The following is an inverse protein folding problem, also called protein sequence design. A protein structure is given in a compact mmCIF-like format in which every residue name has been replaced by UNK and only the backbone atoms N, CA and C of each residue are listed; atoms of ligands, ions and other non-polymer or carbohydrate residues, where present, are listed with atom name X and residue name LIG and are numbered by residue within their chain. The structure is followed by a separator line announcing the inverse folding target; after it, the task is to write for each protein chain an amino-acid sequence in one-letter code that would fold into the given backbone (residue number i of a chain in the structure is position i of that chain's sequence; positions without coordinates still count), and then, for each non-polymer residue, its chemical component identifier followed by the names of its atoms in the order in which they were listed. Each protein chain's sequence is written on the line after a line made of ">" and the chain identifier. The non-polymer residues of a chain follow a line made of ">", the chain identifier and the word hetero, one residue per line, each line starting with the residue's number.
data_IF_713883344143
#
_entry.id   IF_713883344143
#
_cell.length_a   1.000
_cell.length_b   1.000
_cell.length_c   1.000
_cell.angle_alpha   90.00
_cell.angle_beta   90.00
_cell.angle_gamma   90.00
#
_symmetry.space_group_name_H-M   'P 1'
#
loop_
_entity.id
_entity.type
_entity.pdbx_description
1 polymer ?
#
# COMPACT_ATOMS: atom_id res chain seq x y z
N UNK A 1 -5.13 37.87 10.80
CA UNK A 1 -5.73 36.93 11.21
C UNK A 1 -4.52 35.58 12.40
N UNK A 2 -4.74 35.81 12.96
CA UNK A 2 -3.90 35.14 14.26
C UNK A 2 -2.77 34.08 13.30
N UNK A 3 -1.57 34.51 14.12
CA UNK A 3 -0.07 33.64 14.01
C UNK A 3 -0.89 32.11 14.55
N UNK A 4 -0.29 31.27 13.90
CA UNK A 4 -0.95 29.81 14.51
C UNK A 4 0.54 28.96 14.87
N UNK A 5 1.89 29.69 14.64
CA UNK A 5 2.84 28.98 14.99
C UNK A 5 3.97 29.99 16.15
N UNK A 6 3.88 29.47 17.18
CA UNK A 6 4.78 30.11 18.49
C UNK A 6 6.33 30.16 17.62
N UNK A 7 6.59 31.94 17.95
CA UNK A 7 8.00 32.14 17.76
C UNK A 7 8.76 31.33 18.52
N UNK A 8 10.66 31.11 18.08
CA UNK A 8 11.32 30.14 18.26
C UNK A 8 12.08 30.34 20.14
N UNK A 9 11.47 30.07 21.32
CA UNK A 9 12.29 30.16 22.47
C UNK A 9 12.94 28.77 22.49
N UNK A 10 14.20 28.43 22.43
CA UNK A 10 15.10 27.11 23.09
C UNK A 10 13.91 26.27 23.71
N UNK A 11 13.56 25.34 22.58
CA UNK A 11 12.91 23.97 23.30
C UNK A 11 14.56 22.89 23.47
N UNK A 12 14.77 22.67 24.93
CA UNK A 12 15.78 21.24 24.21
C UNK A 12 15.13 20.24 23.43
N UNK A 13 16.14 19.43 22.94
CA UNK A 13 15.40 18.77 21.79
C UNK A 13 14.63 17.45 22.34
N UNK A 14 13.06 17.83 22.54
CA UNK A 14 11.78 17.52 22.75
C UNK A 14 12.58 15.90 22.55
N UNK A 15 12.34 14.83 23.32
CA UNK A 15 12.57 13.07 23.36
C UNK A 15 11.99 12.80 22.05
N UNK A 16 12.73 12.22 21.03
CA UNK A 16 11.41 11.68 20.08
C UNK A 16 10.37 10.61 20.34
N UNK A 17 10.39 10.57 21.58
CA UNK A 17 8.83 9.91 22.48
C UNK A 17 7.56 10.13 21.61
N UNK A 18 7.35 11.11 21.74
CA UNK A 18 6.01 11.62 21.01
C UNK A 18 5.72 11.12 19.61
N UNK A 19 6.74 11.57 18.68
CA UNK A 19 6.60 10.88 17.41
C UNK A 19 6.26 9.44 17.88
N UNK A 20 7.06 8.43 18.40
CA UNK A 20 7.35 7.31 18.20
C UNK A 20 5.87 6.57 18.96
N UNK A 21 4.91 7.39 20.12
CA UNK A 21 3.92 6.70 21.18
C UNK A 21 2.71 7.47 19.88
N UNK A 22 2.84 8.35 19.60
CA UNK A 22 1.69 8.60 18.13
C UNK A 22 1.81 7.79 17.15
N UNK A 23 3.03 7.20 16.47
CA UNK A 23 3.05 6.43 15.51
C UNK A 23 2.79 5.05 16.10
N UNK A 24 2.32 4.61 17.41
CA UNK A 24 2.48 3.10 17.81
C UNK A 24 0.84 3.27 18.13
N UNK A 25 0.52 4.24 19.05
CA UNK A 25 -0.93 4.14 18.92
C UNK A 25 -1.96 4.40 17.80
N UNK A 26 -1.27 4.97 16.64
CA UNK A 26 -2.05 4.88 15.39
C UNK A 26 -1.91 3.51 14.48
N UNK A 27 -1.05 2.86 14.46
CA UNK A 27 -0.80 1.08 14.59
C UNK A 27 -1.64 0.41 15.16
N UNK A 28 -1.76 0.49 16.72
CA UNK A 28 -2.94 0.00 17.05
C UNK A 28 -4.07 0.42 17.03
N UNK A 29 -4.66 1.23 17.13
CA UNK A 29 -5.52 1.60 16.36
C UNK A 29 -6.35 1.28 14.99
N UNK A 30 -5.45 1.27 13.92
CA UNK A 30 -5.59 0.58 12.81
C UNK A 30 -5.53 -0.76 13.24
N UNK A 31 -5.05 -1.59 13.89
CA UNK A 31 -4.97 -2.79 13.88
C UNK A 31 -6.13 -3.34 14.62
N UNK A 32 -6.31 -2.44 15.60
CA UNK A 32 -8.11 -2.78 16.36
C UNK A 32 -9.26 -2.62 15.79
N UNK A 33 -9.41 -1.61 15.16
CA UNK A 33 -10.49 -0.98 14.11
C UNK A 33 -10.65 -1.90 13.01
N UNK A 34 -9.85 -2.29 12.38
CA UNK A 34 -9.85 -2.83 10.90
C UNK A 34 -9.05 -4.46 10.91
N UNK A 35 -9.48 -5.30 12.27
CA UNK A 35 -8.60 -6.67 12.31
C UNK A 35 -8.90 -7.23 10.90
N UNK A 36 -9.69 -7.21 10.20
CA UNK A 36 -10.13 -7.73 9.08
C UNK A 36 -8.77 -7.07 7.58
N UNK A 37 -8.98 -5.95 7.52
CA UNK A 37 -8.04 -5.39 6.60
C UNK A 37 -7.25 -5.33 6.78
N UNK A 38 -6.21 -5.32 8.00
CA UNK A 38 -4.75 -5.46 8.96
C UNK A 38 -4.34 -7.10 8.84
N UNK A 39 -5.11 -7.63 7.88
CA UNK A 39 -4.84 -9.33 7.65
C UNK A 39 -4.48 -9.28 6.79
N UNK A 40 -2.86 -9.30 6.22
CA UNK A 40 -2.57 -9.55 4.59
C UNK A 40 -2.48 -10.53 3.95
N UNK A 41 -2.98 -11.72 5.08
CA UNK A 41 -3.19 -13.58 4.15
C UNK A 41 -3.94 -13.78 3.49
N UNK A 42 -3.37 -14.22 2.00
CA UNK A 42 -4.19 -14.70 1.07
C UNK A 42 -5.80 -15.32 0.89
N UNK A 43 -5.85 -16.26 2.30
CA UNK A 43 -6.98 -17.10 2.38
C UNK A 43 -8.18 -16.19 2.78
N UNK A 44 -7.93 -15.07 3.85
CA UNK A 44 -8.80 -13.87 4.01
C UNK A 44 -8.88 -13.22 3.19
N UNK A 45 -8.01 -12.61 2.14
CA UNK A 45 -8.09 -11.51 1.04
C UNK A 45 -9.49 -12.47 -0.10
N UNK A 46 -9.24 -13.82 -0.71
CA UNK A 46 -10.44 -14.11 -1.17
C UNK A 46 -11.85 -13.87 -1.00
N UNK A 47 -12.04 -13.98 0.67
CA UNK A 47 -13.54 -13.39 0.92
C UNK A 47 -13.65 -11.58 1.30
N UNK A 48 -13.00 -11.08 1.07
CA UNK A 48 -12.91 -9.53 0.98
C UNK A 48 -12.93 -8.95 -0.19
N UNK A 49 -12.20 -9.74 -1.18
CA UNK A 49 -12.47 -9.37 -2.77
C UNK A 49 -13.17 -9.95 -3.50
N UNK A 50 -14.31 -11.03 -3.22
CA UNK A 50 -15.72 -11.89 -3.42
C UNK A 50 -16.57 -10.91 -3.17
N UNK A 51 -16.22 -10.01 -1.65
CA UNK A 51 -17.65 -9.12 -1.69
C UNK A 51 -17.77 -7.87 -2.89
N UNK A 52 -16.88 -7.31 -3.24
CA UNK A 52 -17.01 -6.82 -4.42
C UNK A 52 -17.73 -6.79 -6.24
N UNK A 53 -17.45 -8.02 -6.42
CA UNK A 53 -18.15 -8.33 -7.51
C UNK A 53 -19.58 -8.79 -6.94
N UNK A 54 -19.63 -9.32 -5.70
CA UNK A 54 -21.16 -9.13 -5.25
C UNK A 54 -21.62 -8.01 -5.19
N UNK A 55 -20.92 -6.65 -4.66
CA UNK A 55 -21.42 -5.82 -4.11
C UNK A 55 -22.07 -4.93 -5.36
N UNK A 56 -21.18 -4.89 -6.73
CA UNK A 56 -21.99 -4.57 -7.97
C UNK A 56 -22.43 -5.44 -8.79
N UNK A 57 -22.80 -6.52 -8.36
CA UNK A 57 -23.91 -7.40 -9.12
C UNK A 57 -23.06 -7.87 -10.35
N UNK A 58 -22.25 -8.05 -10.61
CA UNK A 58 -21.17 -8.59 -11.45
C UNK A 58 -21.32 -9.95 -11.79
N UNK A 59 -22.01 -11.01 -10.71
CA UNK A 59 -22.21 -12.66 -10.89
C UNK A 59 -23.61 -12.57 -11.64
N UNK A 60 -23.19 -13.47 -12.24
CA UNK A 60 -24.72 -14.53 -13.03
C UNK A 60 -24.95 -13.43 -14.55
N UNK A 61 -23.68 -12.38 -14.85
CA UNK A 61 -23.72 -11.70 -15.93
C UNK A 61 -23.52 -12.44 -17.01
N UNK A 62 -23.82 -12.37 -18.67
CA UNK A 62 -23.13 -13.18 -19.64
C UNK A 62 -22.54 -12.37 -20.46
N UNK A 63 -21.37 -13.39 -20.80
CA UNK A 63 -20.11 -12.51 -21.86
C UNK A 63 -20.23 -12.24 -22.99
N UNK A 64 -20.39 -10.85 -22.88
CA UNK A 64 -20.89 -9.84 -23.89
C UNK A 64 -22.04 -8.72 -23.55
N UNK A 65 -22.58 -9.37 -22.55
CA UNK A 65 -24.18 -8.55 -21.81
C UNK A 65 -23.05 -7.55 -20.90
N UNK A 66 -22.18 -7.44 -20.66
CA UNK A 66 -21.37 -6.80 -19.51
C UNK A 66 -21.53 -5.14 -19.83
N UNK A 67 -22.46 -4.15 -19.21
CA UNK A 67 -22.63 -2.78 -19.21
C UNK A 67 -21.44 -1.75 -19.29
N UNK A 68 -21.26 -0.78 -20.09
CA UNK A 68 -19.83 0.13 -20.27
C UNK A 68 -19.91 0.31 -18.55
N UNK A 69 -20.89 0.81 -17.65
CA UNK A 69 -21.13 1.06 -16.46
C UNK A 69 -20.45 0.31 -15.44
N UNK A 70 -20.30 -0.81 -15.53
CA UNK A 70 -19.70 -2.03 -14.93
C UNK A 70 -18.06 -1.72 -14.64
N UNK A 71 -17.73 -0.97 -15.83
CA UNK A 71 -15.81 -0.81 -15.64
C UNK A 71 -15.73 0.12 -15.45
N UNK A 72 -16.46 1.72 -15.14
CA UNK A 72 -16.75 2.43 -14.00
C UNK A 72 -16.47 2.47 -12.75
N UNK A 73 -17.62 1.39 -12.66
CA UNK A 73 -17.67 1.09 -11.16
C UNK A 73 -16.58 0.10 -10.52
N UNK A 74 -15.87 -0.35 -11.11
CA UNK A 74 -14.84 -1.40 -11.53
C UNK A 74 -13.86 -0.15 -10.86
N UNK A 75 -13.44 0.33 -11.66
CA UNK A 75 -12.29 2.29 -11.72
C UNK A 75 -12.32 2.55 -10.60
N UNK A 76 -13.52 2.39 -9.95
CA UNK A 76 -13.98 3.72 -8.59
C UNK A 76 -13.83 2.42 -7.51
N UNK A 77 -14.39 1.25 -7.53
CA UNK A 77 -13.82 0.07 -6.48
C UNK A 77 -12.36 -0.17 -6.83
N UNK A 78 -11.34 -0.07 -7.72
CA UNK A 78 -10.14 -0.15 -7.70
C UNK A 78 -9.57 1.28 -7.03
N UNK A 79 -9.97 2.44 -7.16
CA UNK A 79 -9.73 3.24 -6.11
C UNK A 79 -9.98 3.28 -4.94
N UNK A 80 -11.22 2.77 -4.66
CA UNK A 80 -11.71 2.67 -2.75
C UNK A 80 -10.63 1.65 -2.25
N UNK A 81 -10.21 0.73 -3.02
CA UNK A 81 -9.64 -0.63 -2.36
C UNK A 81 -8.11 0.00 -2.22
N UNK A 82 -7.52 0.79 -3.36
CA UNK A 82 -6.15 1.32 -2.85
C UNK A 82 -5.89 2.10 -2.20
N UNK A 83 -7.24 3.00 -2.01
CA UNK A 83 -7.54 4.58 -1.26
C UNK A 83 -7.09 3.80 0.54
N UNK A 84 -8.72 3.08 0.83
CA UNK A 84 -9.28 3.01 2.00
C UNK A 84 -8.31 1.68 2.41
N UNK A 85 -7.87 0.67 1.52
CA UNK A 85 -7.36 -0.50 2.34
C UNK A 85 -5.89 -0.61 2.94
N UNK A 86 -5.78 -0.47 4.19
CA UNK A 86 -4.73 0.08 5.20
C UNK A 86 -3.35 -0.96 4.65
N UNK A 87 -3.61 -1.78 4.00
CA UNK A 87 -2.24 -2.64 3.56
C UNK A 87 -1.81 -1.93 2.18
N UNK A 88 -2.35 -1.42 1.48
CA UNK A 88 -2.17 -0.57 0.20
C UNK A 88 -1.24 0.39 -0.05
N UNK A 89 -0.21 -0.25 0.13
CA UNK A 89 1.08 0.93 -0.19
C UNK A 89 1.14 2.34 0.39
N UNK A 90 0.41 2.61 0.96
CA UNK A 90 0.31 4.42 1.16
C UNK A 90 1.29 4.86 2.10
N UNK A 91 1.23 4.09 3.01
CA UNK A 91 2.84 4.33 3.66
C UNK A 91 3.91 4.49 3.56
N UNK A 92 4.36 3.48 2.60
CA UNK A 92 5.29 3.78 1.91
C UNK A 92 5.22 5.09 0.78
N UNK A 93 4.17 5.37 0.24
CA UNK A 93 4.05 6.68 -0.54
C UNK A 93 4.32 7.67 0.38
N UNK A 94 4.07 7.82 1.02
CA UNK A 94 4.05 9.10 2.05
C UNK A 94 5.13 9.51 2.58
N UNK A 95 5.75 8.01 2.91
CA UNK A 95 7.13 8.06 3.72
C UNK A 95 8.00 8.48 2.56
N UNK A 96 8.24 7.63 1.54
CA UNK A 96 9.05 8.53 0.29
C UNK A 96 9.01 10.13 0.30
N UNK A 97 7.20 10.48 0.04
CA UNK A 97 7.35 12.12 -0.72
C UNK A 97 7.77 12.94 0.71
N UNK A 98 7.42 12.38 2.10
CA UNK A 98 7.66 13.28 2.81
C UNK A 98 9.36 13.10 3.17
N UNK A 99 9.85 12.12 3.53
CA UNK A 99 11.17 12.01 4.06
C UNK A 99 12.12 12.35 2.76
N UNK A 100 11.96 11.58 1.81
CA UNK A 100 13.41 11.50 0.87
C UNK A 100 12.91 12.95 -0.30
N UNK A 101 11.76 13.38 -0.09
CA UNK A 101 11.37 15.31 -0.35
C UNK A 101 11.34 15.19 -2.31
N UNK A 102 11.01 13.81 -3.04
CA UNK A 102 11.63 13.57 -4.36
C UNK A 102 11.08 15.02 -5.12
N UNK A 103 11.31 15.42 -5.98
CA UNK A 103 11.12 16.69 -7.13
C UNK A 103 9.15 15.81 -7.97
N UNK A 104 8.11 16.33 -8.00
CA UNK A 104 7.15 15.65 -8.35
C UNK A 104 6.79 14.92 -9.34
N UNK A 105 7.95 15.58 -10.76
CA UNK A 105 8.05 14.89 -11.53
C UNK A 105 8.37 13.23 -11.56
N UNK A 106 9.57 13.04 -10.47
CA UNK A 106 10.09 12.24 -10.11
C UNK A 106 9.13 11.57 -9.08
N UNK A 107 7.97 11.85 -8.38
CA UNK A 107 7.17 11.11 -7.17
C UNK A 107 5.89 10.25 -8.24
N UNK A 108 6.03 10.99 -8.87
CA UNK A 108 4.81 10.52 -10.52
C UNK A 108 5.73 9.71 -11.10
N UNK A 109 6.69 9.79 -11.75
CA UNK A 109 7.71 8.71 -12.88
C UNK A 109 7.94 7.49 -11.77
N UNK A 110 8.40 7.66 -10.65
CA UNK A 110 8.25 6.07 -9.80
C UNK A 110 7.05 5.38 -9.10
N UNK A 111 5.97 6.32 -9.07
CA UNK A 111 4.95 5.98 -8.83
C UNK A 111 4.22 4.51 -10.24
N UNK A 112 4.45 5.27 -11.45
CA UNK A 112 4.48 4.62 -12.86
C UNK A 112 5.46 3.29 -12.71
N UNK A 113 6.22 3.53 -12.51
CA UNK A 113 7.18 2.56 -12.54
C UNK A 113 6.92 1.06 -11.42
N UNK A 114 6.63 1.90 -10.56
CA UNK A 114 6.02 0.71 -9.33
C UNK A 114 4.83 -0.21 -9.77
N UNK A 115 4.03 0.34 -10.64
CA UNK A 115 2.85 0.49 -11.21
C UNK A 115 2.94 -0.63 -12.07
N UNK A 116 3.78 -0.14 -13.34
CA UNK A 116 3.89 -1.12 -14.52
C UNK A 116 4.69 -2.47 -14.11
N UNK A 117 5.21 -1.99 -12.83
CA UNK A 117 6.41 -3.53 -12.69
C UNK A 117 5.12 -4.34 -11.81
N UNK A 118 4.33 -4.22 -10.96
CA UNK A 118 2.60 -4.55 -10.12
C UNK A 118 1.98 -5.13 -12.16
N UNK A 119 1.73 -4.62 -12.50
CA UNK A 119 1.25 -4.77 -13.87
C UNK A 119 2.01 -6.18 -14.66
N UNK A 120 3.27 -5.50 -14.74
CA UNK A 120 4.28 -6.67 -15.28
C UNK A 120 4.16 -8.34 -14.88
N UNK A 121 4.57 -8.20 -13.30
CA UNK A 121 4.56 -9.65 -12.59
C UNK A 121 3.06 -9.97 -12.97
N UNK A 122 1.84 -9.60 -12.88
CA UNK A 122 0.38 -10.05 -12.93
C UNK A 122 0.59 -10.12 -14.37
N UNK A 123 1.23 -9.98 -15.17
CA UNK A 123 1.16 -10.26 -16.91
C UNK A 123 2.30 -11.30 -17.26
N UNK A 124 3.27 -11.35 -16.10
CA UNK A 124 4.27 -12.89 -15.78
C UNK A 124 3.57 -13.75 -15.63
N UNK A 125 2.96 -13.54 -14.72
CA UNK A 125 2.03 -14.82 -13.59
C UNK A 125 0.76 -15.47 -14.75
N UNK A 126 0.33 -14.38 -14.99
CA UNK A 126 -0.86 -15.03 -16.07
C UNK A 126 -0.93 -14.71 -17.73
N UNK A 127 -0.06 -14.34 -18.03
CA UNK A 127 0.14 -14.59 -19.90
C UNK A 127 0.28 -15.52 -20.18
N UNK A 128 1.14 -16.86 -19.27
CA UNK A 128 1.21 -17.94 -19.57
C UNK A 128 -0.35 -18.69 -19.25
N UNK A 129 -1.39 -17.90 -18.63
CA UNK A 129 -2.46 -18.87 -18.09
C UNK A 129 -3.58 -18.55 -19.41
N UNK A 130 -3.41 -19.78 -20.29
CA UNK A 130 -4.46 -20.45 -20.50
C UNK A 130 -4.61 -22.00 -19.19
N UNK A 131 -4.87 -21.24 -18.15
CA UNK A 131 -3.78 -22.70 -17.35
C UNK A 131 -5.15 -22.25 -16.03
N UNK A 132 -6.12 -21.21 -16.20
CA UNK A 132 -6.10 -21.22 -14.91
C UNK A 132 -7.31 -22.65 -14.50
N UNK A 133 -7.94 -23.21 -15.91
CA UNK A 133 -8.68 -24.20 -15.80
C UNK A 133 -8.11 -25.70 -15.19
N UNK A 134 -6.18 -25.05 -14.75
CA UNK A 134 -5.48 -26.31 -14.59
C UNK A 134 -4.60 -26.45 -13.15
N UNK A 135 -4.08 -24.90 -13.14
CA UNK A 135 -3.68 -24.62 -11.66
C UNK A 135 -4.48 -24.89 -10.68
N UNK A 136 -4.00 -25.70 -9.19
CA UNK A 136 -5.20 -25.73 -8.52
C UNK A 136 -4.63 -24.79 -7.60
N UNK A 137 -5.93 -24.37 -6.78
CA UNK A 137 -5.72 -23.53 -6.16
C UNK A 137 -4.77 -23.47 -5.01
N UNK A 138 -4.25 -23.97 -4.39
CA UNK A 138 -3.09 -24.78 -3.52
C UNK A 138 -1.69 -24.03 -4.29
N UNK A 139 -1.65 -23.90 -5.80
CA UNK A 139 -0.84 -22.98 -6.16
C UNK A 139 -0.73 -21.96 -6.39
N UNK A 140 -2.10 -21.60 -6.52
CA UNK A 140 -2.32 -19.94 -6.70
C UNK A 140 -1.90 -19.32 -5.47
N UNK A 141 -2.91 -20.01 -4.18
CA UNK A 141 -2.40 -19.11 -2.94
C UNK A 141 -0.77 -19.20 -2.22
N UNK A 142 -0.12 -19.98 -2.77
CA UNK A 142 1.04 -20.36 -2.88
C UNK A 142 1.82 -19.13 -3.43
N UNK A 143 1.69 -19.10 -4.61
CA UNK A 143 2.16 -18.01 -5.38
C UNK A 143 1.54 -16.86 -4.73
N UNK A 144 -0.02 -16.41 -4.76
CA UNK A 144 -0.38 -14.94 -3.56
C UNK A 144 0.63 -14.69 -2.38
N UNK A 145 0.90 -15.82 -1.61
CA UNK A 145 1.58 -16.05 -0.65
C UNK A 145 3.28 -15.57 -0.89
N UNK A 146 3.86 -16.19 -1.58
CA UNK A 146 5.06 -15.76 -2.30
C UNK A 146 5.28 -14.13 -2.04
N UNK A 147 4.51 -13.75 -3.29
CA UNK A 147 4.32 -12.40 -3.86
C UNK A 147 4.40 -11.34 -2.43
N UNK A 148 3.80 -11.96 -1.56
CA UNK A 148 3.10 -11.14 -0.20
C UNK A 148 4.53 -11.03 0.54
N UNK A 149 4.97 -11.91 0.85
CA UNK A 149 6.14 -12.09 1.71
C UNK A 149 7.19 -11.21 1.18
N UNK A 150 7.21 -11.05 -0.52
CA UNK A 150 8.56 -9.78 -0.82
C UNK A 150 8.15 -8.42 -0.17
N UNK A 151 6.70 -8.45 -0.57
CA UNK A 151 5.93 -7.10 -0.48
C UNK A 151 6.31 -6.68 1.24
N UNK A 152 5.48 -7.78 2.09
CA UNK A 152 6.04 -7.61 3.39
C UNK A 152 7.25 -7.33 4.10
N UNK A 153 8.21 -7.92 3.14
CA UNK A 153 9.66 -7.89 3.47
C UNK A 153 10.52 -6.36 3.70
N UNK A 154 9.76 -5.81 1.91
CA UNK A 154 10.07 -4.08 1.73
C UNK A 154 9.71 -3.28 2.06
N UNK A 155 8.19 -3.71 3.27
CA UNK A 155 7.64 -2.86 3.76
C UNK A 155 8.29 -2.91 4.87
N UNK A 156 8.84 -3.93 5.64
CA UNK A 156 9.91 -3.90 7.15
C UNK A 156 10.62 -2.97 6.78
N UNK A 157 11.64 -3.41 5.74
CA UNK A 157 12.95 -2.59 5.36
C UNK A 157 12.31 -1.08 5.27
N UNK A 158 11.58 -0.91 4.74
CA UNK A 158 11.06 0.61 5.11
C UNK A 158 10.91 1.09 6.20
N UNK A 159 9.78 0.28 7.15
CA UNK A 159 9.83 0.95 8.42
C UNK A 159 11.19 0.92 9.07
N UNK A 160 11.87 -0.15 9.07
CA UNK A 160 13.50 -0.03 10.03
C UNK A 160 13.98 0.86 9.58
N UNK A 161 14.10 1.05 8.36
CA UNK A 161 14.96 2.60 7.42
C UNK A 161 14.54 3.58 7.95
N UNK A 162 13.32 3.80 8.48
CA UNK A 162 12.44 5.41 8.48
C UNK A 162 12.61 5.23 10.20
N UNK A 163 12.65 4.25 10.88
CA UNK A 163 12.61 3.97 12.35
C UNK A 163 14.35 5.06 12.36
N UNK A 164 15.32 4.18 12.49
CA UNK A 164 16.57 4.67 11.87
C UNK A 164 16.95 5.74 11.83
N UNK A 165 16.53 6.07 10.57
CA UNK A 165 16.92 7.34 10.40
C UNK A 165 16.34 8.51 10.95
N UNK A 166 14.64 8.57 11.36
CA UNK A 166 13.83 9.08 12.34
C UNK A 166 14.90 8.93 13.33
N UNK A 167 15.53 8.37 14.29
CA UNK A 167 16.30 8.43 14.87
C UNK A 167 17.42 9.50 15.09
N UNK A 168 18.20 9.02 13.95
CA UNK A 168 19.43 9.81 13.58
C UNK A 168 18.97 11.18 13.23
N UNK A 169 17.98 11.47 12.51
CA UNK A 169 17.43 12.96 12.29
C UNK A 169 16.82 13.80 12.98
N UNK A 170 16.45 13.25 14.14
CA UNK A 170 15.87 13.81 15.58
C UNK A 170 17.09 14.39 16.71
N UNK A 171 18.11 13.66 16.34
CA UNK A 171 19.76 13.87 17.16
C UNK A 171 20.67 14.89 16.59
N UNK A 172 20.30 14.59 14.74
CA UNK A 172 21.70 15.53 14.14
C UNK A 172 20.06 15.49 12.60
N UNK A 173 19.67 16.81 12.28
CA UNK A 173 19.14 17.47 11.33
C UNK A 173 19.70 17.14 9.84
N UNK A 174 21.29 17.87 9.94
CA UNK A 174 22.11 17.95 9.42
C UNK A 174 22.36 16.58 8.20
N UNK A 175 22.11 15.63 9.07
CA UNK A 175 22.43 14.17 8.44
C UNK A 175 21.69 14.35 6.90
N UNK A 176 21.99 13.46 5.97
CA UNK A 176 21.26 13.34 4.72
C UNK A 176 20.73 11.74 4.98
N UNK A 177 18.77 11.89 4.89
CA UNK A 177 18.33 10.56 4.67
C UNK A 177 18.91 9.43 3.83
N UNK A 178 18.52 8.42 4.05
CA UNK A 178 18.57 7.32 3.24
C UNK A 178 17.28 7.33 2.26
N UNK A 179 17.68 6.91 1.19
CA UNK A 179 16.91 6.86 -0.19
C UNK A 179 15.95 5.61 0.02
N UNK A 180 14.55 5.80 0.34
CA UNK A 180 13.54 4.80 0.28
C UNK A 180 12.90 4.58 -1.09
N UNK A 181 13.44 5.05 -1.93
CA UNK A 181 12.88 4.82 -3.42
C UNK A 181 12.79 3.10 -3.67
N UNK A 182 14.13 2.51 -3.85
CA UNK A 182 13.85 1.05 -3.90
C UNK A 182 13.00 0.02 -3.13
N UNK A 183 12.82 0.28 -1.68
CA UNK A 183 11.82 -0.38 -1.01
C UNK A 183 10.44 0.31 -1.45
N UNK A 184 10.51 0.83 -2.05
CA UNK A 184 9.23 2.09 -2.30
C UNK A 184 8.58 0.97 -3.78
N UNK A 185 9.52 0.71 -4.45
CA UNK A 185 9.10 0.07 -5.85
C UNK A 185 8.96 -1.27 -5.43
N UNK A 186 9.43 -1.75 -4.79
CA UNK A 186 9.30 -3.64 -4.15
C UNK A 186 8.03 -3.38 -3.80
N UNK A 187 7.77 -2.67 -2.74
CA UNK A 187 6.68 -2.56 -1.83
C UNK A 187 5.35 -2.67 -2.47
N UNK A 188 5.13 -1.69 -3.66
CA UNK A 188 4.18 -0.99 -5.08
C UNK A 188 4.06 -2.74 -5.83
N UNK A 189 5.43 -2.65 -6.49
CA UNK A 189 5.42 -3.94 -7.70
C UNK A 189 4.96 -5.13 -7.02
N UNK A 190 5.05 -5.72 -5.45
CA UNK A 190 4.98 -6.98 -5.29
C UNK A 190 3.57 -7.07 -4.62
N UNK A 191 2.76 -5.79 -4.52
CA UNK A 191 1.50 -5.91 -3.56
C UNK A 191 0.42 -6.60 -5.05
N UNK A 192 0.67 -7.80 -5.07
CA UNK A 192 -0.25 -8.73 -5.70
C UNK A 192 -1.40 -9.30 -5.63
N UNK A 193 -1.05 -9.76 -4.27
CA UNK A 193 -2.45 -10.66 -3.61
C UNK A 193 -4.11 -10.60 -3.85
N UNK A 194 -4.29 -9.38 -3.96
CA UNK A 194 -5.43 -8.56 -4.04
C UNK A 194 -6.35 -9.16 -5.46
N UNK A 195 -5.39 -8.55 -6.34
CA UNK A 195 -5.69 -8.71 -8.06
C UNK A 195 -5.13 -10.30 -8.10
N UNK A 196 -4.37 -10.64 -7.99
CA UNK A 196 -4.10 -12.60 -8.01
C UNK A 196 -5.79 -13.41 -7.12
N UNK A 197 -6.34 -12.72 -6.18
CA UNK A 197 -7.39 -13.01 -5.55
C UNK A 197 -8.53 -12.56 -6.73
N UNK A 198 -8.68 -11.98 -7.22
CA UNK A 198 -9.42 -11.37 -8.28
C UNK A 198 -9.38 -12.05 -10.29
N UNK A 199 -8.68 -12.33 -10.20
CA UNK A 199 -8.36 -12.65 -11.66
C UNK A 199 -8.86 -14.29 -11.45
N UNK A 200 -8.44 -14.68 -10.22
CA UNK A 200 -9.04 -16.34 -9.94
C UNK A 200 -10.11 -16.32 -10.16
N UNK A 201 -10.85 -15.12 -8.93
CA UNK A 201 -12.53 -15.49 -8.34
C UNK A 201 -13.09 -15.27 -10.17
N UNK A 202 -12.81 -14.29 -10.91
CA UNK A 202 -13.03 -13.59 -12.39
C UNK A 202 -13.19 -15.42 -13.29
N UNK A 203 -12.35 -16.14 -12.94
CA UNK A 203 -11.73 -17.02 -13.66
C UNK A 203 -12.85 -18.02 -13.74
N UNK A 204 -13.18 -18.53 -12.09
CA UNK A 204 -13.82 -19.66 -12.19
C UNK A 204 -15.35 -19.04 -12.51
N UNK A 205 -15.56 -18.13 -12.40
CA UNK A 205 -17.34 -17.50 -13.17
C UNK A 205 -17.48 -17.71 -14.87
N UNK A 206 -16.03 -17.20 -15.48
CA UNK A 206 -16.20 -16.67 -16.92
C UNK A 206 -15.71 -17.59 -17.72
N UNK A 207 -14.74 -18.40 -17.21
CA UNK A 207 -13.95 -19.27 -18.23
C UNK A 207 -13.17 -18.13 -19.24
N UNK A 208 -13.50 -17.00 -19.65
CA UNK A 208 -12.78 -16.49 -20.14
C UNK A 208 -11.21 -15.67 -19.99
N UNK A 209 -10.30 -15.85 -20.72
CA UNK A 209 -9.15 -15.22 -19.93
C UNK A 209 -9.00 -13.52 -20.88
N UNK A 210 -9.56 -13.29 -21.73
CA UNK A 210 -9.70 -12.16 -22.62
C UNK A 210 -10.46 -10.90 -21.26
N UNK A 211 -11.88 -11.83 -20.91
CA UNK A 211 -12.64 -11.03 -19.95
C UNK A 211 -12.31 -10.99 -18.85
N UNK A 212 -11.70 -11.80 -18.35
CA UNK A 212 -10.53 -11.52 -16.80
C UNK A 212 -9.23 -10.32 -17.08
N UNK A 213 -9.18 -10.26 -18.21
CA UNK A 213 -8.45 -8.96 -18.17
C UNK A 213 -9.08 -7.93 -18.55
N UNK A 214 -9.87 -7.52 -18.76
CA UNK A 214 -10.89 -6.17 -19.33
C UNK A 214 -11.30 -6.04 -18.04
N UNK A 215 -12.09 -7.12 -17.32
CA UNK A 215 -12.31 -6.36 -16.05
C UNK A 215 -11.76 -6.33 -15.20
N UNK A 216 -9.93 -6.93 -14.67
CA UNK A 216 -9.23 -6.52 -13.87
C UNK A 216 -8.65 -4.75 -14.33
N UNK A 217 -8.44 -4.95 -15.65
CA UNK A 217 -7.35 -3.19 -16.10
C UNK A 217 -8.36 -2.07 -15.34
N UNK A 218 -9.72 -1.83 -15.10
CA UNK A 218 -10.48 -0.82 -14.82
C UNK A 218 -9.88 -0.40 -12.95
N UNK A 219 -9.63 -1.78 -12.52
CA UNK A 219 -9.10 -2.07 -10.83
C UNK A 219 -7.92 -1.70 -11.14
N UNK A 220 -6.86 -1.71 -11.73
CA UNK A 220 -5.69 -1.65 -11.73
C UNK A 220 -5.29 0.05 -11.97
N UNK A 221 -6.26 0.72 -12.80
CA UNK A 221 -6.36 1.89 -13.21
C UNK A 221 -6.88 2.58 -11.95
N UNK A 222 -7.85 2.23 -11.24
CA UNK A 222 -8.04 3.02 -9.66
C UNK A 222 -6.96 2.85 -9.30
N UNK A 223 -6.79 1.55 -8.78
CA UNK A 223 -5.28 1.89 -8.12
C UNK A 223 -4.12 2.55 -8.48
N UNK A 224 -3.96 2.95 -9.36
CA UNK A 224 -2.99 3.99 -9.97
C UNK A 224 -3.63 5.18 -9.33
N UNK A 225 -5.11 5.89 -9.69
CA UNK A 225 -5.51 6.58 -9.25
C UNK A 225 -5.60 6.88 -8.05
N UNK A 226 -5.42 5.67 -6.86
CA UNK A 226 -5.37 5.92 -5.84
C UNK A 226 -3.87 6.27 -5.43
N UNK A 227 -2.83 5.87 -5.95
CA UNK A 227 -0.93 6.05 -5.48
C UNK A 227 -1.41 7.69 -6.12
N UNK A 228 -1.54 8.02 -7.31
CA UNK A 228 -1.48 9.59 -7.59
C UNK A 228 -2.20 10.39 -6.70
N UNK A 229 -3.14 10.20 -6.01
CA UNK A 229 -4.00 10.76 -4.74
C UNK A 229 -3.09 10.73 -3.50
N UNK A 230 -2.89 9.73 -3.06
CA UNK A 230 -1.78 9.43 -2.29
C UNK A 230 -0.44 10.41 -2.55
N UNK A 231 0.26 10.43 -3.19
CA UNK A 231 1.10 11.37 -3.53
C UNK A 231 0.86 12.78 -3.47
N UNK A 232 -0.02 13.40 -4.77
CA UNK A 232 -0.82 14.53 -4.40
C UNK A 232 -1.03 14.41 -2.61
N UNK A 233 -1.60 14.36 -1.63
CA UNK A 233 -2.12 14.42 -0.85
C UNK A 233 -1.00 14.63 0.34
N UNK A 234 0.44 14.08 -0.26
CA UNK A 234 1.56 14.05 0.90
C UNK A 234 2.35 15.43 0.12
N UNK A 235 2.14 15.83 -1.42
CA UNK A 235 3.04 16.92 -2.00
C UNK A 235 2.32 18.02 -1.58
N UNK A 236 0.74 17.86 -1.04
CA UNK A 236 0.28 19.53 -0.47
C UNK A 236 0.47 19.14 1.17
N UNK A 237 0.49 18.47 1.88
CA UNK A 237 0.89 18.63 3.24
C UNK A 237 2.35 19.40 3.37
N UNK A 238 3.17 18.80 2.55
CA UNK A 238 4.46 19.09 2.22
C UNK A 238 4.44 21.13 1.23
N UNK A 239 3.14 21.39 0.86
CA UNK A 239 3.66 22.74 0.11
C UNK A 239 2.75 23.75 1.23
N UNK A 240 1.68 22.97 2.44
CA UNK A 240 1.34 23.90 3.96
C UNK A 240 2.20 23.69 5.03
N UNK A 241 3.26 22.71 5.19
CA UNK A 241 4.24 22.83 5.54
C UNK A 241 5.43 23.56 5.71
N UNK A 242 5.68 23.99 4.79
CA UNK A 242 7.19 24.64 4.07
C UNK A 242 8.49 23.79 4.07
N UNK A 243 9.00 24.03 3.52
CA UNK A 243 10.41 23.82 3.17
C UNK A 243 11.08 23.28 4.72
N UNK A 244 11.14 24.75 5.33
CA UNK A 244 11.59 24.74 6.61
C UNK A 244 10.70 24.34 7.81
N UNK A 245 9.47 23.53 7.63
CA UNK A 245 9.09 22.77 8.42
C UNK A 245 9.21 21.61 8.02
N UNK A 246 9.38 21.42 6.63
CA UNK A 246 9.58 19.69 6.45
C UNK A 246 10.85 19.38 6.75
N UNK A 247 11.56 19.98 6.72
CA UNK A 247 13.60 19.82 7.61
C UNK A 247 13.69 19.58 8.71
N UNK A 248 12.17 20.68 9.82
CA UNK A 248 12.69 20.41 10.93
C UNK A 248 11.94 18.82 11.71
N UNK A 249 10.37 19.07 11.08
CA UNK A 249 9.96 17.84 11.37
C UNK A 249 10.35 16.15 10.74
N UNK A 250 11.24 16.61 10.10
CA UNK A 250 11.31 14.80 8.54
C UNK A 250 11.73 14.07 9.73
N UNK A 251 12.66 14.54 11.03
CA UNK A 251 12.79 13.01 11.76
C UNK A 251 11.63 12.65 12.26
N UNK A 252 10.87 13.22 13.15
CA UNK A 252 9.75 13.15 13.53
C UNK A 252 8.50 12.58 12.55
N UNK A 253 8.66 13.21 11.50
CA UNK A 253 7.39 12.00 10.61
C UNK A 253 7.68 10.47 10.30
N UNK A 254 9.45 10.76 10.07
CA UNK A 254 9.59 9.02 9.56
C UNK A 254 9.72 8.23 10.90
N UNK A 255 10.10 8.94 12.21
CA UNK A 255 10.06 7.75 13.33
C UNK A 255 8.27 7.72 13.23
N UNK A 256 7.65 8.46 13.22
CA UNK A 256 6.24 8.19 13.48
C UNK A 256 5.48 6.95 12.43
N UNK A 257 5.49 7.70 10.95
CA UNK A 257 5.51 6.44 9.47
C UNK A 257 6.11 5.31 10.30
N UNK A 258 7.64 5.19 10.22
CA UNK A 258 7.66 4.01 11.14
C UNK A 258 7.48 3.07 12.08
N UNK A 259 7.37 3.92 12.98
CA UNK A 259 6.13 3.16 14.01
C UNK A 259 4.88 2.63 14.01
N UNK A 260 4.36 3.40 12.75
CA UNK A 260 3.19 2.79 12.03
C UNK A 260 3.15 1.61 11.75
N UNK A 261 4.14 1.41 10.61
CA UNK A 261 4.53 0.17 9.72
C UNK A 261 5.18 -0.56 10.69
N UNK A 262 5.86 -0.50 11.30
CA UNK A 262 6.59 -1.25 11.99
C UNK A 262 5.26 -2.32 13.34
N UNK A 263 4.56 -1.45 13.77
CA UNK A 263 3.59 -1.64 14.68
C UNK A 263 2.27 -3.06 13.81
N UNK A 264 1.94 -2.69 12.46
CA UNK A 264 1.27 -3.05 11.63
C UNK A 264 1.63 -4.51 11.21
N UNK A 265 3.09 -4.35 10.74
CA UNK A 265 3.83 -5.92 10.85
C UNK A 265 4.27 -6.81 11.76
N UNK A 266 4.57 -6.18 12.57
CA UNK A 266 5.02 -6.90 13.96
C UNK A 266 3.31 -7.47 14.38
N UNK A 267 1.76 -7.12 14.17
CA UNK A 267 0.85 -7.78 14.58
C UNK A 267 0.73 -8.58 13.00
N UNK A 268 1.65 -8.83 12.06
CA UNK A 268 1.15 -9.98 10.77
C UNK A 268 1.59 -11.28 11.38
N UNK A 269 3.15 -10.75 11.82
CA UNK A 269 4.03 -12.19 12.21
C UNK A 269 3.51 -12.75 13.57
N UNK A 270 3.06 -12.02 14.82
CA UNK A 270 2.28 -12.68 15.76
C UNK A 270 1.38 -13.20 15.18
N UNK A 271 0.51 -12.99 14.47
CA UNK A 271 -0.73 -13.52 14.02
C UNK A 271 -0.13 -14.99 13.18
N UNK A 272 0.71 -14.73 12.40
CA UNK A 272 1.52 -16.29 11.47
C UNK A 272 2.17 -17.01 12.08
N UNK A 273 2.63 -16.45 13.36
CA UNK A 273 3.33 -17.28 14.56
C UNK A 273 2.53 -18.64 15.40
N UNK A 274 1.09 -17.39 16.00
CA UNK A 274 0.17 -18.37 16.61
C UNK A 274 -0.61 -19.38 15.80
N UNK A 275 -1.23 -18.81 14.47
CA UNK A 275 -1.47 -20.05 13.70
C UNK A 275 -0.94 -21.28 13.42
N UNK A 276 0.67 -20.60 13.28
CA UNK A 276 1.87 -22.35 13.43
C UNK A 276 2.15 -22.42 14.38
N UNK A 277 1.22 -22.20 15.80
CA UNK A 277 1.58 -22.94 16.39
C UNK A 277 -0.17 -23.37 17.34
N UNK A 278 -0.95 -22.83 16.91
CA UNK A 278 -2.35 -23.73 17.20
C UNK A 278 -2.94 -24.64 16.08
#
# INVERSE_FOLDING_TARGET
>A
MATLFPSSSACKPALPWRSTVAGLLTGLVIIFSWPKMANWWPGDLIRIYQAMPNAIGLWGTQVGNIPAMFYGELLLAGFVLGLCNPGFCKLPIIAWALHNDPAPRTLFNWLLRGWGLQCGFLVLVFCRLGFLAKVSLDTLLWYSAFFNYICYIATLVVALLLVSDGWRLTRNSAIQPRNLQLPLIFALGFYLPGQISWMVIIGWEYDDALLQWLLLAPVMVGILCAYFLTGAIAYGVRHLVGEAGCRTWRGHIALFIGMVVLCIAVNTIVRIVIRLVS
#
